data_IF_325869950825
#
_entry.id   IF_325869950825
#
_cell.length_a   1.000
_cell.length_b   1.000
_cell.length_c   1.000
_cell.angle_alpha   90.00
_cell.angle_beta   90.00
_cell.angle_gamma   90.00
#
_symmetry.space_group_name_H-M   'P 1'
#
loop_
_entity.id
_entity.type
_entity.pdbx_description
1 polymer ?
#
# COMPACT_ATOMS: atom_id res chain seq x y z
N UNK A 1 36.79 -5.93 -41.79
CA UNK A 1 37.36 -6.10 -39.97
C UNK A 1 38.13 -5.27 -39.41
N UNK A 2 38.69 -3.82 -39.90
CA UNK A 2 38.60 -2.95 -39.13
C UNK A 2 37.96 -2.09 -38.35
N UNK A 3 36.78 -1.70 -38.89
CA UNK A 3 35.53 -1.13 -38.40
C UNK A 3 34.72 -2.06 -36.95
N UNK A 4 35.22 -3.12 -37.07
CA UNK A 4 34.75 -3.92 -35.90
C UNK A 4 35.73 -3.64 -34.37
N UNK A 5 36.50 -3.74 -34.81
CA UNK A 5 37.76 -3.56 -34.01
C UNK A 5 37.13 -2.19 -33.16
N UNK A 6 37.26 -1.25 -33.93
CA UNK A 6 37.26 0.57 -33.09
C UNK A 6 35.57 0.54 -32.24
N UNK A 7 34.80 -0.13 -32.85
CA UNK A 7 33.54 -0.41 -32.09
C UNK A 7 33.64 -1.16 -30.69
N UNK A 8 34.12 -1.77 -30.96
CA UNK A 8 34.30 -3.07 -29.71
C UNK A 8 35.42 -2.43 -28.26
N UNK A 9 36.54 -1.68 -29.09
CA UNK A 9 37.68 -0.76 -28.38
C UNK A 9 36.64 -0.05 -27.68
N UNK A 10 35.72 1.17 -28.30
CA UNK A 10 35.05 1.74 -27.64
C UNK A 10 34.66 1.80 -27.09
N UNK A 11 33.46 0.06 -26.63
CA UNK A 11 32.75 -0.47 -25.70
C UNK A 11 33.08 -1.02 -24.57
N UNK A 12 34.49 -1.25 -24.88
CA UNK A 12 35.48 -1.80 -23.80
C UNK A 12 35.71 -0.34 -22.95
N UNK A 13 36.16 0.32 -23.29
CA UNK A 13 36.50 1.97 -22.95
C UNK A 13 34.90 2.50 -21.90
N UNK A 14 34.00 2.31 -22.56
CA UNK A 14 32.83 2.94 -22.20
C UNK A 14 32.86 1.98 -20.91
N UNK A 15 32.82 0.59 -20.87
CA UNK A 15 32.33 0.16 -19.90
C UNK A 15 33.28 -0.73 -18.39
N UNK A 16 34.66 0.69 -19.19
CA UNK A 16 35.61 0.56 -17.64
C UNK A 16 35.21 1.58 -17.16
N UNK A 17 34.58 2.83 -17.97
CA UNK A 17 34.86 3.93 -17.47
C UNK A 17 33.39 3.58 -16.08
N UNK A 18 32.64 2.89 -16.44
CA UNK A 18 30.96 2.26 -15.98
C UNK A 18 31.46 1.74 -14.77
N UNK A 19 32.57 0.35 -14.85
CA UNK A 19 33.36 0.18 -13.68
C UNK A 19 33.84 0.61 -12.59
N UNK A 20 34.67 1.70 -13.35
CA UNK A 20 34.73 2.77 -12.20
C UNK A 20 34.17 3.84 -11.17
N UNK A 21 32.66 4.04 -11.56
CA UNK A 21 32.05 4.67 -11.21
C UNK A 21 31.12 3.77 -10.46
N UNK A 22 31.26 2.57 -10.64
CA UNK A 22 30.65 1.19 -9.60
C UNK A 22 31.54 1.03 -8.38
N UNK A 23 32.99 1.13 -8.51
CA UNK A 23 33.81 1.19 -7.71
C UNK A 23 33.89 1.73 -7.22
N UNK A 24 33.58 2.98 -7.26
CA UNK A 24 33.77 4.69 -6.47
C UNK A 24 32.68 4.41 -5.75
N UNK A 25 31.31 3.98 -5.91
CA UNK A 25 29.98 4.21 -5.10
C UNK A 25 29.88 2.52 -4.41
N UNK A 26 30.51 1.72 -4.75
CA UNK A 26 30.86 0.58 -4.03
C UNK A 26 31.82 1.14 -2.31
N UNK A 27 33.16 1.71 -2.78
CA UNK A 27 33.53 2.14 -1.87
C UNK A 27 33.08 3.23 -1.18
N UNK A 28 32.48 3.78 -1.51
CA UNK A 28 31.40 4.99 -0.67
C UNK A 28 30.56 4.55 0.40
N UNK A 29 29.79 3.34 -0.13
CA UNK A 29 28.93 2.58 0.53
C UNK A 29 29.40 1.78 1.49
N UNK A 30 30.85 1.34 1.63
CA UNK A 30 31.74 0.44 2.58
C UNK A 30 32.04 1.69 3.72
N UNK A 31 32.79 2.76 3.35
CA UNK A 31 32.93 3.56 3.93
C UNK A 31 31.81 3.86 5.55
N UNK A 32 30.02 4.05 4.62
CA UNK A 32 28.97 4.93 5.09
C UNK A 32 28.65 3.19 6.30
N UNK A 33 28.68 2.18 5.44
CA UNK A 33 28.11 0.94 5.73
C UNK A 33 29.68 0.82 7.45
N UNK A 34 30.61 1.38 7.43
CA UNK A 34 31.59 1.18 8.65
C UNK A 34 31.17 2.06 9.68
N UNK A 35 30.73 3.24 9.31
CA UNK A 35 30.36 4.72 9.84
C UNK A 35 29.04 4.35 11.08
N UNK A 36 28.03 3.47 10.14
CA UNK A 36 27.13 2.77 10.78
C UNK A 36 27.08 1.55 11.71
N UNK A 37 28.05 1.01 11.26
CA UNK A 37 28.72 -0.31 12.31
C UNK A 37 29.18 0.16 13.51
N UNK A 38 30.17 1.56 13.33
CA UNK A 38 30.59 1.95 14.92
C UNK A 38 29.31 2.75 15.21
N UNK A 39 28.49 3.67 14.64
CA UNK A 39 27.62 4.19 15.43
C UNK A 39 26.63 2.81 16.29
N UNK A 40 25.71 2.12 15.88
CA UNK A 40 25.23 0.99 15.97
C UNK A 40 26.20 0.14 17.09
N UNK A 41 27.40 -0.01 17.18
CA UNK A 41 28.40 -0.28 18.71
C UNK A 41 28.47 0.58 19.60
N UNK A 42 28.31 1.87 19.72
CA UNK A 42 28.31 3.10 20.91
C UNK A 42 26.74 2.87 21.36
N UNK A 43 25.97 2.91 20.53
CA UNK A 43 24.56 2.40 20.84
C UNK A 43 24.21 1.62 21.40
N UNK A 44 25.11 0.15 21.24
CA UNK A 44 24.86 -0.90 22.34
C UNK A 44 25.20 -0.72 23.64
N UNK A 45 26.50 -0.48 23.29
CA UNK A 45 27.10 0.25 24.38
C UNK A 45 26.35 0.98 25.31
N UNK A 46 25.80 1.89 25.14
CA UNK A 46 25.47 3.17 26.10
C UNK A 46 23.78 2.24 26.49
N UNK A 47 23.42 1.44 25.29
CA UNK A 47 22.03 0.63 26.20
C UNK A 47 22.26 -0.45 26.99
N UNK A 48 23.42 -0.87 27.11
CA UNK A 48 24.16 -1.95 28.49
C UNK A 48 24.48 -1.70 29.62
N UNK A 49 24.90 0.07 29.15
CA UNK A 49 25.09 0.92 30.46
C UNK A 49 23.55 1.79 31.09
N UNK A 50 22.88 2.03 30.70
CA UNK A 50 21.45 2.46 31.11
C UNK A 50 20.74 1.41 31.69
N UNK A 51 21.41 -0.38 30.87
CA UNK A 51 20.08 -0.99 31.81
C UNK A 51 20.80 -1.54 32.61
N UNK A 52 22.37 -1.51 33.03
CA UNK A 52 23.18 -1.46 34.06
C UNK A 52 22.19 -0.74 35.05
N UNK A 53 22.39 0.49 34.79
CA UNK A 53 21.92 1.49 35.52
C UNK A 53 20.54 1.69 36.16
N UNK A 54 19.47 0.89 35.63
CA UNK A 54 18.17 0.38 35.68
C UNK A 54 17.95 -0.39 36.76
N UNK A 55 19.11 -1.70 36.34
CA UNK A 55 18.83 -2.86 37.21
C UNK A 55 19.81 -2.70 38.76
N UNK A 56 20.67 -1.40 38.61
CA UNK A 56 21.09 -0.96 39.89
C UNK A 56 20.36 -0.29 40.74
N UNK A 57 19.67 0.69 39.79
CA UNK A 57 18.22 1.50 40.92
C UNK A 57 17.29 0.61 41.11
N UNK A 58 17.04 -0.55 40.49
CA UNK A 58 16.12 -1.52 40.86
C UNK A 58 16.62 -2.91 41.93
N UNK A 59 17.50 -2.93 42.74
CA UNK A 59 18.55 -3.25 43.22
C UNK A 59 18.63 -2.83 44.36
N UNK A 60 18.93 -1.45 44.23
CA UNK A 60 19.07 -0.41 45.72
C UNK A 60 17.48 0.08 45.70
N UNK A 61 16.63 0.01 45.31
CA UNK A 61 15.42 0.44 45.98
C UNK A 61 14.50 -1.24 46.40
N UNK A 62 15.17 -2.33 46.23
CA UNK A 62 14.58 -3.64 47.17
C UNK A 62 15.40 -3.37 48.00
N UNK A 63 16.13 -2.82 49.12
CA UNK A 63 17.24 -2.72 50.44
C UNK A 63 16.32 -1.82 50.98
N UNK A 64 15.83 -0.15 50.23
CA UNK A 64 14.96 0.43 50.80
C UNK A 64 13.38 0.11 50.94
N UNK A 65 12.67 0.43 52.08
CA UNK A 65 11.00 0.58 51.71
C UNK A 65 10.55 1.76 51.12
N UNK A 66 11.37 1.48 49.82
CA UNK A 66 11.00 2.36 48.34
C UNK A 66 9.89 2.16 47.85
N UNK A 67 8.62 2.79 48.50
CA UNK A 67 7.67 2.68 47.39
C UNK A 67 7.93 2.93 45.91
N UNK A 68 7.63 2.17 44.99
CA UNK A 68 7.65 2.08 43.91
C UNK A 68 7.17 3.72 43.25
N UNK A 69 7.49 4.74 43.28
CA UNK A 69 6.87 5.93 43.27
C UNK A 69 6.71 5.91 41.07
N UNK A 70 4.89 6.11 41.42
CA UNK A 70 4.20 5.70 40.65
C UNK A 70 4.51 6.84 39.63
N UNK A 71 5.41 7.87 39.51
CA UNK A 71 5.46 9.34 38.89
C UNK A 71 6.59 8.47 38.39
N UNK A 72 8.06 8.38 38.87
CA UNK A 72 8.78 7.94 38.09
C UNK A 72 9.14 6.67 37.43
N UNK A 73 8.50 5.85 37.08
CA UNK A 73 7.70 4.90 36.53
C UNK A 73 7.24 5.47 35.37
N UNK A 74 6.22 6.17 35.41
CA UNK A 74 5.70 6.62 34.20
C UNK A 74 6.77 7.86 33.42
N UNK A 75 7.44 8.57 34.26
CA UNK A 75 8.61 9.17 32.90
C UNK A 75 9.30 7.98 32.71
N UNK A 76 9.62 7.48 33.13
CA UNK A 76 10.62 6.05 32.75
C UNK A 76 9.85 5.52 30.95
N UNK A 77 8.58 5.35 31.57
CA UNK A 77 7.41 4.94 30.37
C UNK A 77 7.65 5.93 29.21
N UNK A 78 7.52 7.39 29.39
CA UNK A 78 7.06 7.78 28.83
C UNK A 78 8.46 8.38 27.60
N UNK A 79 9.50 8.27 28.29
CA UNK A 79 10.83 8.32 27.57
C UNK A 79 10.97 7.42 26.24
N UNK A 80 10.90 6.04 26.76
CA UNK A 80 11.03 4.60 25.96
C UNK A 80 10.13 4.51 24.89
N UNK A 81 9.05 5.31 25.59
CA UNK A 81 7.81 5.64 24.50
C UNK A 81 8.22 6.46 23.65
N UNK A 82 8.64 7.71 23.97
CA UNK A 82 9.19 8.68 22.76
C UNK A 82 10.20 8.42 21.50
N UNK A 83 11.13 7.67 22.44
CA UNK A 83 12.12 6.81 21.79
C UNK A 83 11.80 5.73 21.17
N UNK A 84 10.70 5.18 21.20
CA UNK A 84 10.15 4.28 20.23
C UNK A 84 9.89 5.01 19.29
N UNK A 85 8.98 5.71 19.43
CA UNK A 85 7.94 6.82 18.52
C UNK A 85 9.20 7.09 17.48
N UNK A 86 10.11 7.70 18.03
CA UNK A 86 10.99 8.59 17.27
C UNK A 86 11.52 7.68 15.82
N UNK A 87 12.32 6.03 16.72
CA UNK A 87 12.52 5.40 16.00
C UNK A 87 11.50 4.71 14.60
N UNK A 88 10.35 4.51 15.00
CA UNK A 88 9.71 3.80 14.04
C UNK A 88 9.32 4.94 12.73
N UNK A 89 9.49 6.43 13.20
CA UNK A 89 8.98 7.61 12.03
C UNK A 89 10.35 7.40 11.86
N UNK A 90 11.18 7.34 12.01
CA UNK A 90 12.18 7.66 11.13
C UNK A 90 12.45 6.26 9.99
N UNK A 91 12.15 5.43 10.51
CA UNK A 91 11.89 3.92 9.67
C UNK A 91 10.93 4.13 8.59
N UNK A 92 9.75 4.90 8.89
CA UNK A 92 8.95 4.89 8.06
C UNK A 92 9.36 6.30 6.71
N UNK A 93 9.81 7.18 7.09
CA UNK A 93 10.71 8.36 6.62
C UNK A 93 11.89 7.61 5.51
N UNK A 94 12.70 6.77 6.65
CA UNK A 94 13.74 6.14 5.57
C UNK A 94 12.96 5.27 4.06
N UNK A 95 12.16 4.60 4.34
CA UNK A 95 11.41 3.76 3.40
C UNK A 95 10.90 4.51 2.65
N UNK A 96 9.77 5.56 2.66
CA UNK A 96 9.94 6.62 2.20
C UNK A 96 10.49 7.34 1.13
N UNK A 97 11.85 7.88 1.32
CA UNK A 97 13.09 8.22 0.70
C UNK A 97 13.55 6.92 -0.55
N UNK A 98 13.37 5.68 0.37
CA UNK A 98 14.22 4.51 -0.48
C UNK A 98 12.62 4.46 -1.78
N UNK A 99 11.55 4.74 -1.51
CA UNK A 99 10.21 4.67 -2.19
C UNK A 99 10.78 5.96 -3.68
N UNK A 100 11.75 6.86 -3.52
CA UNK A 100 11.97 7.75 -5.12
C UNK A 100 13.17 7.16 -5.60
N UNK A 101 13.78 6.48 -4.95
CA UNK A 101 15.29 5.47 -5.98
C UNK A 101 14.53 5.18 -6.50
N UNK A 102 13.33 4.37 -6.66
CA UNK A 102 12.53 3.88 -7.67
C UNK A 102 11.79 4.60 -8.88
N UNK A 103 11.93 5.59 -8.79
CA UNK A 103 11.31 6.79 -9.89
C UNK A 103 12.11 6.56 -11.60
N UNK A 104 13.19 6.08 -11.29
CA UNK A 104 14.11 4.88 -12.62
C UNK A 104 12.96 4.03 -13.21
N UNK A 105 12.25 3.34 -12.36
CA UNK A 105 11.96 2.16 -12.85
C UNK A 105 10.37 2.01 -12.99
N UNK A 106 9.44 3.51 -13.48
CA UNK A 106 8.53 3.86 -13.62
C UNK A 106 8.84 3.63 -15.15
N UNK A 107 7.60 2.64 -15.46
CA UNK A 107 7.10 2.91 -17.05
C UNK A 107 7.43 4.09 -17.91
N UNK A 108 7.49 4.06 -19.04
CA UNK A 108 7.05 4.71 -20.13
C UNK A 108 6.70 4.59 -21.48
N UNK A 109 5.77 3.59 -21.00
CA UNK A 109 4.34 3.16 -22.06
C UNK A 109 3.69 4.33 -22.23
N UNK A 110 3.44 4.79 -23.84
CA UNK A 110 2.30 5.61 -24.03
C UNK A 110 1.00 5.02 -23.76
N UNK A 111 0.32 5.56 -23.75
CA UNK A 111 -1.42 5.32 -22.86
C UNK A 111 -1.81 4.43 -23.67
N UNK A 112 -1.60 4.06 -25.10
CA UNK A 112 -2.01 2.69 -25.57
C UNK A 112 -1.30 1.85 -25.23
N UNK A 113 -0.22 1.92 -25.41
CA UNK A 113 0.61 0.82 -24.80
C UNK A 113 -0.10 0.34 -23.85
N UNK A 114 0.15 1.06 -22.70
CA UNK A 114 -0.40 0.75 -21.36
C UNK A 114 -1.25 0.55 -20.86
N UNK A 115 -2.48 0.90 -21.57
CA UNK A 115 -3.73 -0.08 -21.67
C UNK A 115 -3.71 -1.32 -22.34
N UNK A 116 -2.67 -1.55 -23.31
CA UNK A 116 -2.70 -3.17 -23.93
C UNK A 116 -1.75 -3.42 -23.08
N UNK A 117 -1.11 -3.42 -22.52
CA UNK A 117 0.10 -4.07 -21.06
C UNK A 117 -1.17 -4.75 -20.02
N UNK A 118 -1.42 -3.40 -19.91
CA UNK A 118 -2.45 -4.20 -18.33
C UNK A 118 -3.90 -5.25 -19.12
N UNK A 119 -4.44 -4.58 -20.03
CA UNK A 119 -5.23 -5.43 -20.50
C UNK A 119 -4.55 -6.72 -21.04
N UNK A 120 -3.70 -7.25 -21.78
CA UNK A 120 -3.28 -8.56 -22.25
C UNK A 120 -2.62 -9.26 -21.06
N UNK A 121 -2.30 -8.18 -19.98
CA UNK A 121 -1.77 -8.89 -18.57
C UNK A 121 -2.77 -9.61 -17.82
N UNK A 122 -4.17 -8.80 -17.68
CA UNK A 122 -4.93 -9.57 -16.74
C UNK A 122 -5.37 -10.32 -18.09
N UNK A 123 -5.77 -10.62 -19.42
CA UNK A 123 -6.27 -11.25 -19.98
C UNK A 123 -5.58 -13.18 -20.52
N UNK A 124 -3.97 -13.09 -20.05
CA UNK A 124 -3.19 -13.91 -19.77
C UNK A 124 -3.83 -15.18 -18.51
N UNK A 125 -4.58 -14.54 -17.25
CA UNK A 125 -4.74 -14.69 -16.05
C UNK A 125 -6.23 -15.48 -15.95
N UNK A 126 -7.00 -14.48 -16.66
CA UNK A 126 -8.49 -14.27 -16.55
C UNK A 126 -9.33 -14.06 -18.32
N UNK A 127 -10.25 -14.61 -18.60
CA UNK A 127 -11.09 -14.43 -19.82
C UNK A 127 -12.12 -13.19 -19.64
N UNK A 128 -11.57 -12.10 -19.37
CA UNK A 128 -12.38 -11.18 -19.22
C UNK A 128 -12.24 -10.35 -20.40
N UNK A 129 -13.44 -9.57 -20.64
CA UNK A 129 -13.37 -8.80 -22.14
C UNK A 129 -12.66 -7.16 -21.65
N UNK A 130 -11.81 -6.76 -23.13
CA UNK A 130 -11.07 -5.56 -23.10
C UNK A 130 -11.97 -4.18 -21.93
N UNK A 131 -13.29 -4.74 -22.33
CA UNK A 131 -14.13 -3.45 -21.82
C UNK A 131 -14.61 -3.44 -20.46
N UNK A 132 -14.72 -4.66 -20.18
CA UNK A 132 -14.87 -4.97 -18.39
C UNK A 132 -13.07 -4.85 -17.85
N UNK A 133 -12.14 -4.85 -18.51
CA UNK A 133 -11.02 -4.87 -17.62
C UNK A 133 -10.89 -3.76 -17.49
N UNK A 134 -11.18 -2.32 -19.04
CA UNK A 134 -11.05 -1.14 -18.84
C UNK A 134 -11.77 -0.53 -17.72
N UNK A 135 -12.89 -0.73 -17.18
CA UNK A 135 -14.94 -0.56 -16.42
C UNK A 135 -13.63 -0.85 -15.65
N UNK A 136 -12.91 -2.10 -14.69
CA UNK A 136 -12.09 -2.25 -13.51
C UNK A 136 -11.66 -1.75 -13.31
N UNK A 137 -10.75 -0.95 -13.58
CA UNK A 137 -9.40 0.21 -13.82
C UNK A 137 -10.10 1.47 -13.62
N UNK A 138 -11.15 1.79 -14.23
CA UNK A 138 -11.90 3.53 -13.95
C UNK A 138 -12.08 3.23 -12.21
N UNK A 139 -13.28 2.32 -12.18
CA UNK A 139 -14.05 1.93 -11.27
C UNK A 139 -13.07 1.92 -9.70
N UNK A 140 -11.90 1.36 -9.51
CA UNK A 140 -10.52 1.17 -8.73
C UNK A 140 -10.30 2.73 -8.82
N UNK A 141 -9.82 3.31 -9.79
CA UNK A 141 -8.90 4.60 -9.96
C UNK A 141 -9.36 5.35 -9.13
N UNK A 142 -11.54 5.37 -9.80
CA UNK A 142 -11.82 6.74 -9.21
C UNK A 142 -12.52 6.53 -7.86
N UNK A 143 -12.65 5.28 -6.89
CA UNK A 143 -13.46 4.87 -5.73
C UNK A 143 -12.43 4.92 -4.90
N UNK A 144 -12.72 5.59 -3.57
CA UNK A 144 -11.79 5.35 -2.43
C UNK A 144 -12.04 3.91 -2.05
N UNK A 145 -13.32 3.06 -1.66
CA UNK A 145 -13.39 1.59 -1.81
C UNK A 145 -14.59 0.98 -3.01
N UNK A 146 -13.74 0.03 -3.69
CA UNK A 146 -14.46 -0.66 -4.98
C UNK A 146 -14.56 -2.15 -4.16
N UNK A 147 -15.45 -2.73 -4.72
CA UNK A 147 -16.38 -3.61 -3.93
C UNK A 147 -16.63 -4.92 -4.71
N UNK A 148 -16.21 -6.11 -4.59
CA UNK A 148 -16.04 -6.91 -5.64
C UNK A 148 -16.98 -7.86 -5.42
N UNK A 149 -18.65 -8.28 -6.05
CA UNK A 149 -19.55 -9.30 -5.33
C UNK A 149 -19.48 -10.29 -6.52
N UNK A 150 -19.84 -10.93 -5.98
CA UNK A 150 -20.21 -12.64 -6.64
C UNK A 150 -20.15 -13.49 -6.06
N UNK A 151 -20.68 -14.88 -6.59
CA UNK A 151 -20.62 -15.96 -5.66
C UNK A 151 -19.23 -16.69 -5.23
N UNK A 152 -18.95 -17.48 -4.16
CA UNK A 152 -17.59 -18.54 -4.23
C UNK A 152 -17.18 -18.57 -4.96
N UNK A 153 -16.07 -18.55 -5.38
CA UNK A 153 -15.23 -19.46 -6.75
C UNK A 153 -15.19 -18.61 -8.15
N UNK A 154 -16.27 -17.22 -7.76
CA UNK A 154 -15.96 -16.26 -8.92
C UNK A 154 -14.65 -16.14 -9.32
N UNK A 155 -13.41 -15.69 -8.20
CA UNK A 155 -12.54 -15.46 -8.46
C UNK A 155 -12.10 -13.72 -8.41
N UNK A 156 -13.38 -13.51 -7.50
CA UNK A 156 -13.15 -12.26 -6.52
C UNK A 156 -11.56 -11.74 -6.33
N UNK A 157 -11.23 -11.95 -5.01
CA UNK A 157 -10.28 -11.76 -4.66
C UNK A 157 -8.68 -12.04 -5.61
N UNK A 158 -8.83 -13.28 -6.39
CA UNK A 158 -7.67 -13.67 -7.74
C UNK A 158 -7.41 -12.27 -8.78
N UNK A 159 -8.81 -11.51 -9.13
CA UNK A 159 -8.62 -10.54 -9.87
C UNK A 159 -8.44 -9.49 -9.00
N UNK A 160 -8.50 -9.35 -7.92
CA UNK A 160 -7.78 -8.16 -6.73
C UNK A 160 -6.26 -8.36 -7.15
N UNK A 161 -6.11 -9.32 -6.43
CA UNK A 161 -4.60 -9.99 -7.10
C UNK A 161 -3.62 -9.45 -8.18
N UNK A 162 -4.28 -10.01 -9.07
CA UNK A 162 -3.89 -9.70 -10.53
C UNK A 162 -4.31 -8.48 -10.66
N UNK A 163 -4.90 -7.44 -10.48
CA UNK A 163 -4.86 -6.09 -10.21
C UNK A 163 -3.93 -4.76 -9.79
N UNK A 164 -3.62 -5.21 -8.30
CA UNK A 164 -2.45 -5.12 -7.83
C UNK A 164 -1.14 -5.69 -8.29
N UNK A 165 -0.78 -6.58 -8.88
CA UNK A 165 0.36 -7.16 -9.22
C UNK A 165 0.69 -6.49 -11.07
N UNK A 166 -0.55 -6.10 -11.87
CA UNK A 166 -0.52 -5.77 -12.80
C UNK A 166 -0.06 -4.15 -12.86
N UNK A 167 -0.41 -3.31 -11.51
CA UNK A 167 0.05 -2.13 -11.48
C UNK A 167 1.46 -1.80 -10.98
N UNK A 168 2.54 -3.19 -11.21
CA UNK A 168 3.77 -3.29 -10.24
C UNK A 168 3.77 -2.82 -8.61
N UNK A 169 2.82 -3.19 -8.02
CA UNK A 169 2.57 -2.77 -6.28
C UNK A 169 3.11 -4.33 -5.59
N UNK A 170 3.65 -5.14 -5.61
CA UNK A 170 4.68 -5.94 -5.30
C UNK A 170 5.76 -5.67 -5.51
N UNK A 171 6.72 -4.50 -6.46
CA UNK A 171 7.97 -4.78 -6.73
C UNK A 171 8.54 -3.56 -6.05
N UNK A 172 7.86 -2.74 -4.85
CA UNK A 172 7.92 -2.12 -3.61
C UNK A 172 8.98 -3.09 -2.05
N UNK A 173 8.73 -3.95 -2.17
CA UNK A 173 9.65 -4.65 -1.18
C UNK A 173 10.32 -5.47 -2.29
N UNK A 174 11.71 -5.34 -1.33
CA UNK A 174 13.04 -6.13 -2.13
C UNK A 174 14.15 -6.25 -1.19
N UNK A 175 14.12 -7.50 -1.18
CA UNK A 175 15.44 -8.15 0.26
C UNK A 175 15.03 -7.93 1.40
N UNK A 176 13.36 -7.40 1.86
CA UNK A 176 13.32 -7.63 2.93
C UNK A 176 13.23 -6.30 3.78
N UNK A 177 13.51 -5.28 2.45
CA UNK A 177 13.34 -3.73 2.60
C UNK A 177 12.10 -3.23 1.87
N UNK A 178 11.63 -1.89 1.87
CA UNK A 178 10.71 -1.27 1.84
C UNK A 178 9.02 -1.88 2.42
N UNK A 179 7.97 -1.69 1.42
CA UNK A 179 6.69 -2.02 1.70
C UNK A 179 5.67 -2.40 0.55
N UNK A 180 5.60 -3.53 0.60
CA UNK A 180 4.39 -4.08 -0.58
C UNK A 180 3.10 -2.92 -0.45
N UNK A 181 3.40 -2.41 -1.79
CA UNK A 181 1.96 -1.32 -1.89
C UNK A 181 0.33 -2.06 -2.20
N UNK A 182 0.55 -3.12 -2.28
CA UNK A 182 -0.68 -4.29 -2.15
C UNK A 182 -0.69 -4.83 -1.14
N UNK A 183 -1.58 -5.14 -0.29
CA UNK A 183 -1.47 -5.65 0.61
C UNK A 183 -3.16 -6.32 1.34
N UNK A 184 -3.16 -7.63 1.41
CA UNK A 184 -4.67 -8.46 1.40
C UNK A 184 -4.50 -8.59 3.00
N UNK A 185 -5.79 -8.34 3.24
CA UNK A 185 -6.24 -8.50 4.69
C UNK A 185 -7.60 -9.53 4.73
N UNK A 186 -8.03 -10.80 5.19
CA UNK A 186 -8.91 -11.42 5.59
C UNK A 186 -9.53 -11.29 6.17
N UNK A 187 -10.76 -10.56 6.17
CA UNK A 187 -11.65 -10.23 7.51
C UNK A 187 -12.18 -11.47 8.19
N UNK A 188 -11.99 -10.86 9.54
CA UNK A 188 -12.90 -12.39 10.66
C UNK A 188 -14.23 -11.58 11.20
N UNK A 189 -14.97 -12.64 11.21
CA UNK A 189 -16.00 -12.60 11.85
C UNK A 189 -16.13 -11.93 13.75
N UNK A 190 -17.08 -11.33 13.84
CA UNK A 190 -17.32 -10.42 14.95
C UNK A 190 -16.23 -9.00 14.82
N UNK A 191 -15.88 -8.35 13.95
CA UNK A 191 -15.27 -7.34 13.98
C UNK A 191 -16.46 -6.12 13.90
N UNK A 192 -15.90 -5.29 14.87
CA UNK A 192 -16.69 -4.35 15.48
C UNK A 192 -16.44 -2.73 15.27
N UNK A 193 -15.21 -2.44 15.12
CA UNK A 193 -14.57 -1.15 15.41
C UNK A 193 -13.58 -0.87 14.55
N UNK A 194 -13.17 -0.19 14.14
CA UNK A 194 -11.60 0.69 13.44
C UNK A 194 -10.49 -0.46 14.35
N UNK A 195 -10.69 -0.90 15.89
CA UNK A 195 -9.72 -1.62 16.56
C UNK A 195 -9.30 -3.28 15.77
N UNK A 196 -10.34 -3.60 15.38
CA UNK A 196 -10.28 -4.74 14.45
C UNK A 196 -9.50 -4.59 13.43
N UNK A 197 -9.85 -3.87 12.33
CA UNK A 197 -8.45 -3.48 11.52
C UNK A 197 -7.18 -2.95 11.54
N UNK A 198 -7.42 -1.75 12.18
CA UNK A 198 -5.92 -0.76 12.64
C UNK A 198 -5.04 -1.30 13.65
N UNK A 199 -5.87 -1.37 14.77
CA UNK A 199 -5.55 -1.78 16.08
C UNK A 199 -5.85 -0.56 17.08
N UNK A 200 -5.86 -0.22 18.32
CA UNK A 200 -5.43 0.82 18.77
C UNK A 200 -4.49 1.19 20.34
N UNK A 201 -4.62 2.11 20.33
CA UNK A 201 -3.39 2.63 21.78
C UNK A 201 -3.79 2.21 22.67
N UNK A 202 -2.65 1.69 23.78
CA UNK A 202 -3.15 1.06 24.73
C UNK A 202 -2.63 2.03 25.96
N UNK A 203 -3.61 2.64 26.60
CA UNK A 203 -3.37 3.63 27.99
C UNK A 203 -2.07 3.43 28.86
N UNK A 204 -2.09 1.70 29.03
CA UNK A 204 -1.36 1.32 30.12
C UNK A 204 -0.03 1.32 29.62
N UNK A 205 0.07 0.40 28.58
CA UNK A 205 1.82 0.74 27.70
C UNK A 205 1.86 1.12 27.42
N UNK A 206 1.48 2.22 27.20
CA UNK A 206 1.92 3.51 26.15
C UNK A 206 2.26 2.99 24.72
N UNK A 207 1.64 2.06 24.07
CA UNK A 207 2.31 1.27 22.80
C UNK A 207 0.65 1.20 21.86
N UNK A 208 1.37 1.01 20.67
CA UNK A 208 -0.20 0.95 19.78
C UNK A 208 -0.16 -0.37 19.49
N UNK A 209 -1.11 -1.09 20.01
CA UNK A 209 -1.55 -2.71 19.57
C UNK A 209 -1.98 -2.55 18.27
N UNK A 210 -1.33 -3.96 17.41
CA UNK A 210 -1.39 -3.42 16.05
C UNK A 210 -2.15 -4.84 16.14
N UNK A 211 -3.88 -4.78 15.51
CA UNK A 211 -4.49 -5.76 15.41
C UNK A 211 -4.16 -6.32 13.94
N UNK A 212 -3.81 -5.69 13.20
CA UNK A 212 -3.37 -5.55 12.01
C UNK A 212 -2.08 -5.14 11.34
N UNK A 213 -0.63 -5.41 11.80
CA UNK A 213 0.33 -4.71 11.25
C UNK A 213 0.18 -4.05 10.42
N UNK A 214 0.23 -5.35 9.01
CA UNK A 214 0.11 -4.46 8.22
C UNK A 214 -0.82 -3.04 7.32
N UNK A 215 -1.88 -3.31 7.84
CA UNK A 215 -2.59 -1.81 7.79
C UNK A 215 -1.87 -0.90 8.46
N UNK A 216 -1.60 -0.99 9.56
CA UNK A 216 -1.18 0.07 10.42
C UNK A 216 0.33 0.76 9.94
N UNK A 217 1.54 -0.12 9.63
CA UNK A 217 2.23 0.01 8.54
C UNK A 217 1.91 1.04 7.03
N UNK A 218 1.36 0.03 6.74
CA UNK A 218 1.00 0.85 5.54
C UNK A 218 0.41 2.47 5.90
N UNK A 219 -0.24 2.90 6.15
CA UNK A 219 -0.85 4.27 7.05
C UNK A 219 0.30 4.65 7.65
N UNK A 220 0.97 4.44 8.38
CA UNK A 220 2.14 4.81 8.90
C UNK A 220 3.08 5.64 7.46
N UNK A 221 3.31 4.43 6.89
CA UNK A 221 4.09 5.09 5.39
C UNK A 221 3.64 6.10 5.00
N UNK A 222 2.21 5.61 4.43
CA UNK A 222 1.43 6.71 3.52
C UNK A 222 1.38 8.56 4.35
N UNK A 223 1.72 8.42 5.56
CA UNK A 223 1.79 9.43 6.38
C UNK A 223 2.93 10.00 6.54
N UNK A 224 3.98 9.24 6.22
CA UNK A 224 5.70 9.87 6.40
C UNK A 224 5.67 10.16 4.84
N UNK A 225 4.87 9.88 3.77
CA UNK A 225 4.78 10.06 2.11
C UNK A 225 4.50 11.57 2.34
N UNK A 226 3.19 11.78 3.28
CA UNK A 226 2.66 12.97 2.82
C UNK A 226 2.97 14.15 3.79
N UNK A 227 3.56 14.21 4.72
CA UNK A 227 4.53 14.85 5.28
C UNK A 227 6.11 15.29 5.04
N UNK A 228 6.22 14.46 3.83
CA UNK A 228 7.70 14.77 3.50
C UNK A 228 7.18 15.95 2.07
N UNK A 229 7.77 16.93 1.47
CA UNK A 229 7.93 17.64 0.25
C UNK A 229 7.04 16.68 -0.80
N UNK A 230 7.11 15.47 -0.89
CA UNK A 230 6.60 14.54 -1.66
C UNK A 230 5.50 13.96 -1.25
N UNK A 231 4.61 14.67 -2.08
CA UNK A 231 3.40 13.42 -2.16
C UNK A 231 3.37 11.98 -2.57
N UNK A 232 2.93 10.97 -2.36
CA UNK A 232 2.76 9.60 -2.11
C UNK A 232 2.58 9.75 -3.85
N UNK A 233 3.41 9.09 -4.71
CA UNK A 233 3.42 9.35 -6.36
C UNK A 233 2.61 7.95 -6.62
N UNK A 234 2.91 6.77 -5.90
CA UNK A 234 2.37 5.74 -6.66
C UNK A 234 1.05 5.08 -5.50
N UNK A 235 0.20 4.35 -6.21
CA UNK A 235 -1.25 3.71 -5.51
C UNK A 235 -0.44 2.65 -4.82
N UNK A 236 -1.66 2.72 -3.09
CA UNK A 236 -1.84 2.02 -2.55
C UNK A 236 -3.11 1.15 -2.58
N UNK A 237 -3.05 0.06 -2.49
CA UNK A 237 -4.39 -1.08 -2.41
C UNK A 237 -4.28 -1.81 -1.12
N UNK A 238 -5.44 -1.90 -0.76
CA UNK A 238 -5.59 -2.65 0.86
C UNK A 238 -6.68 -3.63 0.26
N UNK A 239 -6.80 -5.00 -0.12
CA UNK A 239 -7.65 -5.41 -0.01
C UNK A 239 -7.91 -6.36 1.44
N UNK A 240 -9.62 -6.37 0.99
CA UNK A 240 -10.41 -6.70 2.57
C UNK A 240 -11.30 -8.37 1.88
N UNK A 241 -10.57 -9.30 2.51
CA UNK A 241 -10.88 -10.13 1.81
C UNK A 241 -12.03 -10.83 2.71
N UNK A 242 -12.90 -11.28 2.07
CA UNK A 242 -14.48 -11.51 2.61
C UNK A 242 -15.05 -10.73 3.52
N UNK A 243 -15.10 -9.52 3.19
CA UNK A 243 -15.05 -8.09 3.69
C UNK A 243 -16.45 -7.89 4.60
N UNK A 244 -17.74 -9.21 4.13
CA UNK A 244 -18.83 -9.03 4.77
C UNK A 244 -18.99 -9.64 5.61
N UNK A 245 -18.06 -11.01 6.41
CA UNK A 245 -18.01 -11.71 7.39
C UNK A 245 -18.41 -11.03 8.56
N UNK A 246 -18.03 -9.48 8.37
CA UNK A 246 -18.41 -8.38 9.64
C UNK A 246 -19.16 -7.27 8.93
N UNK A 247 -19.91 -6.43 9.57
CA UNK A 247 -20.69 -5.21 8.98
C UNK A 247 -19.30 -4.14 8.73
N UNK A 248 -19.05 -4.34 7.57
CA UNK A 248 -17.74 -3.35 7.32
C UNK A 248 -17.95 -1.80 7.16
N UNK A 249 -19.10 -1.25 7.66
CA UNK A 249 -19.05 0.28 8.66
C UNK A 249 -18.73 0.47 9.60
N UNK A 250 -18.96 -0.59 10.16
CA UNK A 250 -18.19 -0.54 12.26
C UNK A 250 -16.87 -0.77 11.93
N UNK A 251 -15.95 -1.72 11.34
CA UNK A 251 -14.47 -1.99 11.55
C UNK A 251 -13.89 -0.79 10.01
N UNK A 252 -14.41 -0.60 9.34
CA UNK A 252 -14.07 0.49 8.26
C UNK A 252 -14.55 1.68 8.66
N UNK A 253 -15.24 2.26 10.00
CA UNK A 253 -15.91 3.85 10.07
C UNK A 253 -14.77 4.67 9.85
N UNK A 254 -13.61 4.13 10.63
CA UNK A 254 -12.50 6.00 10.45
C UNK A 254 -12.13 6.41 8.89
N UNK A 255 -12.82 5.43 7.87
CA UNK A 255 -12.84 5.90 6.09
C UNK A 255 -13.74 6.26 5.49
N UNK A 256 -15.24 5.98 6.07
CA UNK A 256 -16.23 6.44 5.95
C UNK A 256 -16.33 7.73 5.85
N UNK A 257 -15.77 9.00 6.55
CA UNK A 257 -15.63 10.12 6.44
C UNK A 257 -14.55 10.69 5.00
N UNK A 258 -14.08 10.16 4.48
CA UNK A 258 -13.00 9.86 3.34
C UNK A 258 -13.65 9.77 2.13
N UNK A 259 -14.23 8.49 2.26
CA UNK A 259 -15.32 8.21 0.96
C UNK A 259 -16.26 9.05 0.86
N UNK A 260 -16.94 9.85 1.65
CA UNK A 260 -17.65 11.30 1.45
C UNK A 260 -17.00 12.23 0.79
N UNK A 261 -17.82 12.74 -0.71
CA UNK A 261 -17.15 13.61 -1.17
C UNK A 261 -16.91 14.93 -0.96
N UNK A 262 -17.30 15.40 0.64
CA UNK A 262 -17.01 16.36 1.51
C UNK A 262 -15.18 16.73 1.54
N UNK A 263 -14.89 16.77 0.47
CA UNK A 263 -13.22 16.60 0.19
C UNK A 263 -11.83 17.38 1.18
N UNK A 264 -12.40 17.94 2.51
CA UNK A 264 -11.74 18.62 3.10
C UNK A 264 -10.45 17.87 4.32
N UNK A 265 -10.67 16.52 4.11
CA UNK A 265 -10.74 15.70 5.45
C UNK A 265 -9.81 14.38 4.51
N UNK A 266 -8.72 14.45 4.41
CA UNK A 266 -7.94 13.40 4.46
C UNK A 266 -7.24 12.61 5.41
N UNK A 267 -7.79 12.34 6.81
CA UNK A 267 -7.40 12.75 7.91
C UNK A 267 -8.11 11.57 8.96
N UNK A 268 -7.30 10.60 9.49
CA UNK A 268 -8.12 9.81 10.61
C UNK A 268 -7.49 9.43 11.42
N UNK A 269 -8.64 9.41 12.33
CA UNK A 269 -7.42 9.55 13.97
C UNK A 269 -7.00 8.11 14.66
N UNK A 270 -6.18 7.76 15.08
CA UNK A 270 -6.10 6.04 14.90
C UNK A 270 -5.86 5.78 16.43
N UNK A 271 -5.43 7.02 17.28
CA UNK A 271 -6.05 7.15 19.14
C UNK A 271 -4.71 8.59 19.66
N UNK A 272 -4.67 8.40 20.63
CA UNK A 272 -3.94 9.03 21.39
C UNK A 272 -3.82 10.36 21.07
N UNK A 273 -4.65 11.51 20.12
CA UNK A 273 -4.25 12.43 19.78
C UNK A 273 -3.55 11.98 18.08
N UNK A 274 -3.41 11.09 17.96
CA UNK A 274 -2.61 11.19 16.55
C UNK A 274 -3.28 11.38 15.22
N UNK A 275 -3.26 12.07 14.88
CA UNK A 275 -3.86 12.11 12.72
C UNK A 275 -2.62 11.32 12.38
N UNK A 276 -3.59 10.75 11.28
CA UNK A 276 -2.71 10.22 9.83
C UNK A 276 -3.48 11.27 8.99
N UNK A 277 -2.50 11.50 8.11
CA UNK A 277 -3.15 11.66 6.70
C UNK A 277 -2.53 10.82 5.56
N UNK A 278 -4.11 10.88 4.80
CA UNK A 278 -4.43 10.08 4.12
C UNK A 278 -4.10 10.10 2.53
N UNK A 279 -3.56 9.58 1.70
CA UNK A 279 -3.37 10.48 0.43
C UNK A 279 -4.37 9.65 -0.42
N UNK A 280 -4.56 11.03 -1.74
CA UNK A 280 -5.26 10.60 -2.83
C UNK A 280 -5.11 9.10 -3.26
N UNK A 281 -3.76 8.67 -3.04
CA UNK A 281 -2.86 7.28 -3.85
C UNK A 281 -3.87 5.98 -2.93
N UNK A 282 -4.50 6.03 -1.75
CA UNK A 282 -4.82 4.70 -1.21
C UNK A 282 -6.08 4.58 -1.12
N UNK A 283 -6.24 3.13 -1.83
CA UNK A 283 -7.66 2.99 -2.33
C UNK A 283 -7.71 1.66 -1.68
N UNK A 284 -9.39 1.07 -1.24
CA UNK A 284 -9.61 -0.43 -0.67
C UNK A 284 -10.65 -0.72 -1.65
N UNK A 285 -9.85 -2.34 -1.70
CA UNK A 285 -10.71 -3.12 -2.81
C UNK A 285 -11.32 -4.08 -1.72
N UNK A 286 -12.55 -4.43 -1.68
CA UNK A 286 -13.27 -5.71 -0.50
C UNK A 286 -14.00 -6.66 -1.79
N UNK A 287 -13.73 -7.62 -1.51
CA UNK A 287 -14.67 -8.99 -1.84
C UNK A 287 -15.79 -9.35 -1.08
N UNK A 288 -16.47 -9.59 -1.54
CA UNK A 288 -17.87 -9.86 -0.56
C UNK A 288 -18.74 -11.25 -1.77
N UNK A 289 -19.42 -11.99 -0.67
CA UNK A 289 -19.67 -13.36 -1.03
C UNK A 289 -21.43 -12.90 -0.85
N UNK A 290 -22.41 -13.51 -1.88
CA UNK A 290 -23.50 -13.50 -2.22
C UNK A 290 -24.24 -14.60 -1.39
N UNK A 291 -23.78 -14.53 -0.35
CA UNK A 291 -24.40 -15.97 0.44
C UNK A 291 -25.16 -15.67 1.80
N UNK A 292 -26.09 -16.76 2.18
CA UNK A 292 -27.22 -16.15 3.22
C UNK A 292 -26.24 -16.02 4.73
N UNK A 293 -24.97 -15.91 4.91
CA UNK A 293 -24.31 -16.72 5.77
C UNK A 293 -23.45 -15.22 5.95
N UNK A 294 -23.55 -14.40 5.37
CA UNK A 294 -22.85 -12.78 5.47
C UNK A 294 -23.29 -12.00 5.42
N UNK A 295 -23.20 -10.64 6.11
CA UNK A 295 -23.97 -9.76 6.36
C UNK A 295 -23.91 -8.80 5.00
N UNK A 296 -25.31 -8.37 5.07
CA UNK A 296 -25.79 -7.64 3.91
C UNK A 296 -25.18 -5.88 3.87
N UNK A 297 -24.60 -5.37 2.73
CA UNK A 297 -24.20 -4.15 3.03
C UNK A 297 -25.23 -3.24 2.72
N UNK A 298 -25.04 -2.04 4.35
CA UNK A 298 -25.67 -0.87 4.41
C UNK A 298 -26.40 -0.46 3.11
N UNK A 299 -26.84 0.74 3.22
CA UNK A 299 -27.25 1.80 1.92
C UNK A 299 -26.29 3.02 2.26
N UNK A 300 -26.07 3.24 3.65
CA UNK A 300 -24.85 4.21 3.72
C UNK A 300 -23.48 3.82 3.46
N UNK A 301 -23.19 2.71 3.16
CA UNK A 301 -21.88 2.01 2.75
C UNK A 301 -22.11 1.95 0.95
N UNK A 302 -22.95 1.17 0.29
CA UNK A 302 -23.62 1.49 -0.83
C UNK A 302 -23.50 2.92 -1.37
N UNK A 303 -23.62 4.14 -1.07
CA UNK A 303 -23.72 5.23 -1.19
C UNK A 303 -22.51 5.97 -1.39
N UNK A 304 -21.25 5.28 -1.23
CA UNK A 304 -20.02 5.58 -1.30
C UNK A 304 -18.84 4.57 -1.36
N UNK A 305 -19.34 3.46 -2.23
CA UNK A 305 -18.42 2.18 -2.81
C UNK A 305 -18.93 1.86 -4.08
N UNK A 306 -18.22 1.67 -5.11
CA UNK A 306 -18.44 0.92 -6.34
C UNK A 306 -18.55 -0.45 -6.43
N UNK A 307 -19.78 -1.05 -6.71
CA UNK A 307 -19.83 -2.13 -6.57
C UNK A 307 -19.94 -2.77 -8.33
N UNK A 308 -18.67 -4.08 -8.53
CA UNK A 308 -18.49 -4.19 -9.10
C UNK A 308 -19.31 -5.84 -9.50
N UNK A 309 -20.20 -6.20 -10.28
CA UNK A 309 -20.65 -7.56 -9.59
C UNK A 309 -19.82 -8.36 -10.79
N UNK A 310 -19.04 -9.61 -10.39
CA UNK A 310 -18.30 -10.35 -11.35
C UNK A 310 -18.82 -11.41 -11.69
N UNK A 311 -19.09 -11.63 -13.37
CA UNK A 311 -19.49 -13.08 -14.25
C UNK A 311 -19.00 -14.21 -13.71
N UNK A 312 -19.78 -14.79 -13.77
CA UNK A 312 -19.25 -16.35 -13.49
C UNK A 312 -18.91 -17.00 -14.98
N UNK A 313 -17.53 -17.01 -14.73
CA UNK A 313 -16.58 -16.91 -16.13
C UNK A 313 -15.86 -18.73 -15.54
N UNK A 314 -16.57 -19.58 -16.07
CA UNK A 314 -15.38 -21.16 -16.08
C UNK A 314 -13.98 -20.60 -16.25
N UNK A 315 -13.68 -21.25 -14.72
CA UNK A 315 -11.86 -21.29 -14.84
C UNK A 315 -11.54 -22.61 -15.40
N UNK A 316 -10.78 -22.15 -16.54
CA UNK A 316 -9.54 -23.06 -17.14
C UNK A 316 -8.32 -23.31 -16.34
N UNK A 317 -8.23 -24.50 -16.09
CA UNK A 317 -7.12 -25.18 -15.03
C UNK A 317 -5.80 -25.17 -15.79
N UNK A 318 -5.83 -24.32 -16.88
CA UNK A 318 -4.55 -24.53 -17.95
C UNK A 318 -3.32 -23.98 -16.79
N UNK A 319 -1.82 -24.46 -16.84
CA UNK A 319 -0.58 -23.75 -16.16
C UNK A 319 -0.90 -22.45 -16.32
N UNK A 320 -1.03 -21.24 -15.70
CA UNK A 320 -0.86 -19.95 -15.60
C UNK A 320 0.36 -19.78 -15.21
N UNK A 321 1.09 -18.55 -15.71
CA UNK A 321 2.27 -18.00 -15.47
C UNK A 321 2.08 -17.69 -13.95
N UNK A 322 3.61 -18.32 -13.22
CA UNK A 322 3.14 -17.07 -11.49
C UNK A 322 2.80 -15.46 -11.87
N UNK A 323 2.03 -15.20 -11.16
CA UNK A 323 1.36 -13.36 -11.14
C UNK A 323 3.08 -12.61 -10.65
N UNK A 324 3.87 -13.25 -9.78
CA UNK A 324 4.99 -12.37 -9.55
C UNK A 324 6.02 -12.31 -10.65
N UNK A 325 6.10 -13.04 -11.76
CA UNK A 325 7.03 -13.34 -13.05
C UNK A 325 5.88 -12.58 -14.23
N UNK A 326 5.04 -12.22 -14.40
CA UNK A 326 3.94 -12.15 -15.22
C UNK A 326 3.85 -10.19 -15.59
N UNK A 327 4.33 -9.74 -14.13
CA UNK A 327 4.15 -8.22 -14.36
C UNK A 327 5.76 -7.52 -13.64
N UNK A 328 5.93 -6.20 -14.65
CA UNK A 328 7.53 -6.00 -14.36
C UNK A 328 7.62 -4.48 -14.45
N UNK A 329 6.11 -4.00 -14.49
CA UNK A 329 6.58 -2.59 -15.33
C UNK A 329 5.56 -1.59 -14.03
N UNK A 330 6.32 -0.32 -13.25
CA UNK A 330 5.61 0.20 -11.82
C UNK A 330 4.66 1.08 -12.78
N UNK A 331 3.52 1.35 -11.82
CA UNK A 331 2.65 2.62 -12.83
C UNK A 331 2.49 4.02 -11.55
N UNK A 332 3.12 4.83 -11.53
CA UNK A 332 2.85 6.33 -10.71
C UNK A 332 0.85 6.13 -11.28
N UNK A 333 1.14 7.82 -9.56
CA UNK A 333 -0.49 7.56 -9.72
C UNK A 333 -0.70 8.49 -11.08
N UNK A 334 -0.24 9.64 -11.46
CA UNK A 334 -0.43 10.52 -12.11
C UNK A 334 -0.67 9.47 -13.88
N UNK A 335 0.20 8.77 -13.84
CA UNK A 335 -0.11 7.72 -15.36
C UNK A 335 -1.24 6.73 -14.84
N UNK A 336 -1.91 6.61 -13.56
CA UNK A 336 -2.83 5.36 -13.66
C UNK A 336 -4.41 6.75 -13.70
N UNK A 337 -4.11 7.93 -13.54
CA UNK A 337 -4.89 9.36 -13.22
C UNK A 337 -5.21 9.44 -15.16
N UNK A 338 -4.25 9.67 -15.58
CA UNK A 338 -4.20 10.34 -16.89
C UNK A 338 -5.15 9.20 -18.22
N UNK A 339 -4.67 7.54 -17.42
CA UNK A 339 -5.63 6.75 -18.01
C UNK A 339 -6.69 6.64 -17.67
N UNK A 340 -7.31 6.60 -16.64
CA UNK A 340 -8.44 6.16 -16.05
C UNK A 340 -9.68 6.93 -15.34
N UNK A 341 -8.75 8.30 -15.27
CA UNK A 341 -10.11 9.04 -14.41
C UNK A 341 -9.83 10.58 -15.22
N UNK A 342 -8.63 11.53 -15.64
CA UNK A 342 -9.02 12.39 -16.58
C UNK A 342 -9.68 12.37 -17.80
N UNK A 343 -9.13 11.25 -18.29
CA UNK A 343 -9.56 11.26 -19.55
C UNK A 343 -11.17 10.59 -20.13
N UNK A 344 -11.73 10.21 -19.36
CA UNK A 344 -12.89 9.00 -19.47
C UNK A 344 -14.30 10.12 -19.32
N UNK A 345 -14.41 11.76 -18.77
CA UNK A 345 -15.48 12.31 -18.98
C UNK A 345 -15.83 12.83 -20.41
N UNK A 346 -14.41 12.92 -21.02
CA UNK A 346 -15.03 13.46 -23.11
C UNK A 346 -15.58 11.98 -23.00
N UNK A 347 -14.84 10.32 -22.78
CA UNK A 347 -15.25 9.58 -23.82
C UNK A 347 -16.87 8.92 -23.31
N UNK A 348 -16.97 8.90 -22.05
CA UNK A 348 -18.47 8.67 -21.44
C UNK A 348 -19.06 9.62 -21.98
N UNK A 349 -19.05 11.06 -22.33
CA UNK A 349 -19.71 11.68 -22.80
C UNK A 349 -20.43 11.33 -24.16
N UNK A 350 -19.21 11.08 -25.32
CA UNK A 350 -19.30 10.29 -26.44
C UNK A 350 -20.13 8.89 -26.18
N UNK A 351 -19.91 8.28 -25.32
CA UNK A 351 -20.36 7.05 -25.49
C UNK A 351 -22.26 7.35 -24.90
N UNK A 352 -22.27 8.02 -24.37
CA UNK A 352 -23.64 8.81 -23.59
C UNK A 352 -24.33 9.26 -24.48
N UNK A 353 -23.82 9.85 -25.67
CA UNK A 353 -24.22 10.30 -26.95
C UNK A 353 -24.54 9.03 -28.13
N UNK A 354 -23.54 8.26 -28.15
CA UNK A 354 -23.94 6.82 -29.04
C UNK A 354 -25.13 5.98 -28.04
N UNK A 355 -25.77 6.39 -27.09
CA UNK A 355 -26.24 5.49 -26.47
C UNK A 355 -27.83 5.97 -26.72
N UNK A 356 -28.01 7.44 -26.75
CA UNK A 356 -29.18 8.06 -26.94
C UNK A 356 -29.50 7.83 -27.99
N UNK A 357 -28.48 8.25 -29.17
CA UNK A 357 -28.88 7.91 -30.88
C UNK A 357 -29.41 6.39 -31.05
N UNK A 358 -29.04 5.55 -30.11
CA UNK A 358 -29.53 4.09 -30.73
C UNK A 358 -31.07 3.89 -29.74
N UNK A 359 -31.52 4.66 -28.55
CA UNK A 359 -32.56 4.61 -28.36
C UNK A 359 -33.40 5.31 -29.07
N UNK A 360 -33.47 5.97 -29.66
CA UNK A 360 -34.08 7.04 -30.66
C UNK A 360 -34.63 5.98 -31.86
N UNK A 361 -33.51 5.35 -32.49
CA UNK A 361 -33.90 4.28 -33.25
C UNK A 361 -35.06 3.35 -33.23
N UNK A 362 -35.15 3.10 -31.98
CA UNK A 362 -36.32 2.00 -31.64
C UNK A 362 -37.35 2.25 -31.24
N UNK A 363 -37.58 3.54 -31.06
CA UNK A 363 -39.27 4.21 -30.76
C UNK A 363 -40.36 4.91 -32.42
N UNK A 364 -39.02 4.53 -33.40
CA UNK A 364 -40.17 4.81 -34.82
C UNK A 364 -40.28 3.27 -35.65
#
# INVERSE_FOLDING_TARGET
DSKNTEDIEKDIKSKKEELKKIEAKVNENKSIIKDRIAEKSELEIELRSLRQKVKNALSDASEADVVFNPYVASVMLDKVTELQKSKNQSNYESIASETKELNGSVNKLEKEEAINYLVNGIQNYRKYERNDIINIFICVSQSFLTIFAGNPGTGKTSICNILGYSLGLNLFERDGKGLNRFIEVSVERGWSSKRDLIGYFNPLTRTYDKSNGKIYDALKLLDAECKTEQKSEYPFYILLDEANLSPIEYYWAAFMSIADDNKDRFTINIGEDEDIQIPETLHFLATINNDQTTEPLSPRLLDRAWVIKLPEIAMDYDDKPNLKDGFKEIFSWKQIKDLFVENTVDEIKNCLLYTSDAADDRIS
#
